data_IF_370945178657
#
_entry.id   IF_370945178657
#
_cell.length_a   1.000
_cell.length_b   1.000
_cell.length_c   1.000
_cell.angle_alpha   90.00
_cell.angle_beta   90.00
_cell.angle_gamma   90.00
#
_symmetry.space_group_name_H-M   'P 1'
#
loop_
_entity.id
_entity.type
_entity.pdbx_description
1 polymer ?
2 polymer ?
3 water ?
#
# COMPACT_ATOMS: atom_id res chain seq x y z
N UNK A 3 17.83 14.38 -18.68
CA UNK A 3 17.14 14.99 -17.48
C UNK A 3 15.58 14.93 -17.41
N UNK A 4 14.95 14.32 -18.39
CA UNK A 4 13.57 13.89 -18.23
C UNK A 4 13.58 12.45 -18.62
N UNK A 5 14.65 11.75 -18.24
CA UNK A 5 14.63 10.31 -18.32
C UNK A 5 13.55 9.88 -17.33
N UNK A 6 12.92 8.74 -17.59
CA UNK A 6 11.82 8.31 -16.72
C UNK A 6 12.19 8.38 -15.24
N UNK A 7 13.24 7.69 -14.84
CA UNK A 7 13.57 7.71 -13.45
C UNK A 7 13.61 9.17 -12.92
N UNK A 8 14.21 10.13 -13.61
CA UNK A 8 14.22 11.54 -13.07
C UNK A 8 12.83 12.19 -12.88
N UNK A 9 11.96 11.99 -13.86
CA UNK A 9 10.61 12.47 -13.73
C UNK A 9 10.06 11.87 -12.45
N UNK A 10 10.10 10.54 -12.34
CA UNK A 10 9.54 9.88 -11.13
C UNK A 10 10.15 10.42 -9.80
N UNK A 11 11.48 10.41 -9.70
CA UNK A 11 12.11 10.88 -8.48
C UNK A 11 11.69 12.28 -8.10
N UNK A 12 11.58 13.11 -9.12
CA UNK A 12 11.25 14.51 -8.93
C UNK A 12 9.82 14.62 -8.43
N UNK A 13 8.90 13.93 -9.13
CA UNK A 13 7.55 13.78 -8.64
C UNK A 13 7.44 13.28 -7.20
N UNK A 14 8.15 12.20 -6.87
CA UNK A 14 8.09 11.70 -5.49
C UNK A 14 8.53 12.85 -4.60
N UNK A 15 9.64 13.53 -4.95
CA UNK A 15 10.19 14.56 -4.07
C UNK A 15 9.13 15.61 -3.86
N UNK A 16 8.41 15.91 -4.95
CA UNK A 16 7.35 16.91 -4.91
C UNK A 16 6.20 16.50 -3.96
N UNK A 17 5.75 15.29 -4.14
CA UNK A 17 4.78 14.74 -3.23
C UNK A 17 5.13 14.99 -1.80
N UNK A 18 6.40 14.87 -1.41
CA UNK A 18 6.70 15.05 0.00
C UNK A 18 6.65 16.50 0.40
N UNK A 19 6.85 17.35 -0.60
CA UNK A 19 6.94 18.77 -0.38
C UNK A 19 5.54 19.28 -0.25
N UNK A 20 4.65 18.77 -1.09
CA UNK A 20 3.33 19.38 -1.24
C UNK A 20 2.16 18.44 -0.99
N UNK A 21 2.44 17.15 -0.93
CA UNK A 21 1.35 16.20 -0.77
C UNK A 21 0.52 16.04 -2.02
N UNK A 22 -0.43 15.11 -1.93
CA UNK A 22 -1.19 14.66 -3.09
C UNK A 22 -2.11 15.71 -3.67
N UNK A 23 -2.70 16.49 -2.81
CA UNK A 23 -3.60 17.49 -3.30
C UNK A 23 -2.77 18.57 -3.97
N UNK A 24 -1.73 19.06 -3.31
CA UNK A 24 -0.84 20.06 -3.90
C UNK A 24 -0.15 19.69 -5.20
N UNK A 25 0.27 18.44 -5.33
CA UNK A 25 0.97 18.05 -6.54
C UNK A 25 0.14 18.25 -7.85
N UNK A 26 0.72 18.89 -8.87
CA UNK A 26 0.08 19.15 -10.16
C UNK A 26 1.14 19.11 -11.28
N UNK A 27 0.77 18.75 -12.48
CA UNK A 27 1.81 18.67 -13.48
C UNK A 27 2.50 20.00 -13.68
N UNK A 28 1.72 21.09 -13.69
CA UNK A 28 2.25 22.46 -13.73
C UNK A 28 3.43 22.61 -12.76
N UNK A 29 3.27 22.15 -11.54
CA UNK A 29 4.34 22.32 -10.58
C UNK A 29 5.50 21.36 -10.86
N UNK A 30 5.15 20.18 -11.35
CA UNK A 30 6.15 19.20 -11.70
C UNK A 30 7.03 19.83 -12.76
N UNK A 31 6.39 20.32 -13.82
CA UNK A 31 7.06 21.05 -14.90
C UNK A 31 8.03 22.10 -14.33
N UNK A 32 7.52 22.89 -13.39
CA UNK A 32 8.23 24.01 -12.88
C UNK A 32 9.43 23.51 -12.11
N UNK A 33 9.24 22.50 -11.27
CA UNK A 33 10.34 21.92 -10.54
C UNK A 33 11.49 21.47 -11.46
N UNK A 34 11.15 20.72 -12.51
CA UNK A 34 12.09 20.16 -13.47
C UNK A 34 12.67 21.26 -14.34
N UNK A 35 11.94 22.38 -14.39
CA UNK A 35 12.41 23.58 -15.14
C UNK A 35 12.17 23.46 -16.62
N UNK A 36 11.08 22.84 -16.97
CA UNK A 36 10.74 22.73 -18.36
C UNK A 36 9.37 23.30 -18.55
N UNK A 37 9.06 23.49 -19.79
CA UNK A 37 7.83 24.07 -20.17
C UNK A 37 6.75 22.95 -20.03
N UNK A 38 5.53 23.30 -19.69
CA UNK A 38 4.49 22.25 -19.49
C UNK A 38 4.21 21.38 -20.68
N UNK A 39 4.15 21.94 -21.88
CA UNK A 39 3.88 21.04 -22.98
C UNK A 39 5.04 20.04 -23.22
N UNK A 40 6.26 20.37 -22.79
CA UNK A 40 7.38 19.42 -22.89
C UNK A 40 7.16 18.24 -21.92
N UNK A 41 7.02 18.54 -20.64
CA UNK A 41 6.59 17.51 -19.68
C UNK A 41 5.43 16.65 -20.21
N UNK A 42 4.40 17.33 -20.71
CA UNK A 42 3.21 16.69 -21.22
C UNK A 42 3.52 15.63 -22.31
N UNK A 43 4.58 15.79 -23.10
CA UNK A 43 5.03 14.73 -24.03
C UNK A 43 5.27 13.37 -23.34
N UNK A 44 5.65 13.44 -22.07
CA UNK A 44 6.08 12.31 -21.31
C UNK A 44 4.98 11.81 -20.39
N UNK A 45 4.05 12.69 -20.01
CA UNK A 45 3.11 12.40 -18.93
C UNK A 45 1.73 12.99 -19.20
N UNK A 46 0.78 12.16 -19.59
CA UNK A 46 -0.52 12.63 -20.06
C UNK A 46 -1.18 13.64 -19.12
N UNK A 47 -1.20 13.33 -17.82
CA UNK A 47 -1.91 14.09 -16.77
C UNK A 47 -1.56 13.57 -15.39
N UNK A 48 -2.24 14.12 -14.40
CA UNK A 48 -2.05 13.71 -13.01
C UNK A 48 -2.40 12.22 -12.75
N UNK A 49 -3.53 11.68 -13.23
CA UNK A 49 -3.81 10.27 -12.91
C UNK A 49 -2.65 9.37 -13.34
N UNK A 50 -2.22 9.54 -14.58
CA UNK A 50 -1.13 8.76 -15.13
C UNK A 50 0.13 8.85 -14.24
N UNK A 51 0.35 10.02 -13.70
CA UNK A 51 1.52 10.24 -12.88
C UNK A 51 1.37 9.57 -11.52
N UNK A 52 0.18 9.64 -10.92
CA UNK A 52 -0.06 8.93 -9.70
C UNK A 52 0.16 7.44 -9.86
N UNK A 53 -0.33 6.92 -10.98
CA UNK A 53 -0.23 5.51 -11.22
C UNK A 53 1.27 5.08 -11.20
N UNK A 54 2.13 5.82 -11.85
CA UNK A 54 3.50 5.37 -11.88
C UNK A 54 4.11 5.50 -10.47
N UNK A 55 3.58 6.41 -9.68
CA UNK A 55 4.17 6.71 -8.40
C UNK A 55 3.87 5.58 -7.46
N UNK A 56 2.65 5.08 -7.59
CA UNK A 56 2.10 4.06 -6.77
C UNK A 56 2.96 2.86 -7.05
N UNK A 57 3.06 2.52 -8.33
CA UNK A 57 3.86 1.41 -8.72
C UNK A 57 5.30 1.54 -8.24
N UNK A 58 5.88 2.73 -8.30
CA UNK A 58 7.29 2.79 -8.05
C UNK A 58 7.55 2.59 -6.57
N UNK A 59 6.63 3.09 -5.75
CA UNK A 59 6.78 2.96 -4.32
C UNK A 59 6.74 1.53 -3.94
N UNK A 60 5.79 0.83 -4.55
CA UNK A 60 5.68 -0.60 -4.33
C UNK A 60 6.94 -1.33 -4.81
N UNK A 61 7.53 -0.90 -5.90
CA UNK A 61 8.74 -1.60 -6.33
C UNK A 61 9.97 -1.47 -5.46
N UNK A 62 10.05 -0.40 -4.67
CA UNK A 62 11.19 -0.27 -3.79
C UNK A 62 11.05 -1.09 -2.48
N UNK A 63 9.83 -1.32 -2.04
CA UNK A 63 9.60 -1.87 -0.74
C UNK A 63 8.95 -3.24 -0.81
N UNK A 64 8.11 -3.44 -1.82
CA UNK A 64 7.46 -4.73 -1.99
C UNK A 64 8.54 -5.66 -2.58
N UNK A 65 9.29 -6.19 -1.65
CA UNK A 65 10.46 -6.95 -1.93
C UNK A 65 10.17 -8.27 -1.17
N UNK A 66 8.94 -8.38 -0.67
CA UNK A 66 8.41 -9.64 -0.17
C UNK A 66 7.00 -9.88 -0.72
N UNK A 73 8.80 -19.53 7.10
CA UNK A 73 8.69 -20.05 5.67
C UNK A 73 7.21 -20.51 5.48
N UNK A 74 6.45 -20.29 6.53
CA UNK A 74 5.07 -20.63 6.53
C UNK A 74 4.22 -19.46 6.03
N UNK A 75 2.96 -19.78 5.84
CA UNK A 75 2.04 -18.80 5.42
C UNK A 75 1.92 -17.64 6.47
N UNK A 76 2.11 -17.93 7.76
CA UNK A 76 1.99 -16.86 8.73
C UNK A 76 3.20 -15.97 8.56
N UNK A 77 4.28 -16.49 8.07
CA UNK A 77 5.35 -15.57 7.86
C UNK A 77 5.17 -14.78 6.60
N UNK A 78 4.72 -15.42 5.55
CA UNK A 78 4.43 -14.68 4.35
C UNK A 78 3.32 -13.60 4.60
N UNK A 79 2.09 -13.96 4.85
CA UNK A 79 1.16 -12.93 5.37
C UNK A 79 1.79 -11.78 6.15
N UNK A 80 2.54 -12.05 7.20
CA UNK A 80 2.98 -10.96 8.06
C UNK A 80 3.95 -10.08 7.32
N UNK A 81 4.99 -10.68 6.72
CA UNK A 81 5.97 -9.86 6.02
C UNK A 81 5.28 -9.15 4.90
N UNK A 82 4.26 -9.78 4.34
CA UNK A 82 3.61 -9.17 3.21
C UNK A 82 2.99 -7.89 3.65
N UNK A 83 2.07 -7.97 4.60
CA UNK A 83 1.55 -6.77 5.20
C UNK A 83 2.65 -5.77 5.51
N UNK A 84 3.79 -6.18 6.03
CA UNK A 84 4.77 -5.20 6.50
C UNK A 84 5.38 -4.45 5.35
N UNK A 85 5.79 -5.18 4.34
CA UNK A 85 6.42 -4.50 3.27
C UNK A 85 5.36 -3.60 2.54
N UNK A 86 4.08 -3.98 2.55
CA UNK A 86 3.10 -3.12 1.93
C UNK A 86 3.03 -1.80 2.79
N UNK A 87 2.76 -1.93 4.10
CA UNK A 87 2.82 -0.79 4.98
C UNK A 87 4.00 0.11 4.74
N UNK A 88 5.19 -0.44 4.46
CA UNK A 88 6.34 0.41 4.40
C UNK A 88 6.31 1.24 3.17
N UNK A 89 5.68 0.66 2.13
CA UNK A 89 5.68 1.25 0.79
C UNK A 89 4.73 2.41 0.87
N UNK A 90 3.57 2.19 1.47
CA UNK A 90 2.68 3.32 1.66
C UNK A 90 3.27 4.37 2.56
N UNK A 91 4.03 3.99 3.56
CA UNK A 91 4.63 5.00 4.44
C UNK A 91 5.78 5.75 3.78
N UNK A 92 6.13 5.36 2.56
CA UNK A 92 7.44 5.73 2.19
C UNK A 92 7.42 7.19 1.88
N UNK A 93 6.26 7.71 1.45
CA UNK A 93 6.14 9.13 1.04
C UNK A 93 4.90 9.77 1.63
N UNK A 94 4.90 11.10 1.70
CA UNK A 94 3.71 11.80 2.15
C UNK A 94 2.49 11.25 1.42
N UNK A 95 1.40 10.97 2.12
CA UNK A 95 0.15 10.63 1.45
C UNK A 95 0.27 9.43 0.53
N UNK A 96 1.31 8.62 0.74
CA UNK A 96 1.48 7.38 -0.02
C UNK A 96 0.20 6.55 -0.19
N UNK A 97 -0.49 6.41 0.92
CA UNK A 97 -1.72 5.66 0.95
C UNK A 97 -2.71 6.27 -0.02
N UNK A 98 -2.99 7.57 0.10
CA UNK A 98 -3.98 8.15 -0.79
C UNK A 98 -3.53 7.90 -2.20
N UNK A 99 -2.21 7.94 -2.40
CA UNK A 99 -1.70 7.78 -3.77
C UNK A 99 -2.09 6.43 -4.34
N UNK A 100 -1.95 5.39 -3.51
CA UNK A 100 -2.11 4.04 -3.94
C UNK A 100 -3.53 3.70 -4.30
N UNK A 101 -4.47 4.38 -3.66
CA UNK A 101 -5.87 4.19 -3.94
C UNK A 101 -6.23 4.34 -5.40
N UNK A 102 -7.04 3.45 -5.91
CA UNK A 102 -7.55 3.62 -7.24
C UNK A 102 -6.44 3.63 -8.27
N UNK A 103 -5.35 2.91 -8.00
CA UNK A 103 -4.38 2.58 -9.02
C UNK A 103 -4.86 1.35 -9.72
N UNK A 104 -4.65 1.34 -11.01
CA UNK A 104 -4.96 0.19 -11.81
C UNK A 104 -3.75 -0.73 -11.74
N UNK A 105 -3.97 -2.03 -11.52
CA UNK A 105 -2.97 -3.12 -11.41
C UNK A 105 -2.14 -3.48 -12.68
N UNK A 106 -0.87 -3.82 -12.50
CA UNK A 106 0.02 -4.19 -13.59
C UNK A 106 -0.05 -5.67 -13.99
N UNK A 107 0.71 -6.04 -15.02
CA UNK A 107 0.73 -7.42 -15.52
C UNK A 107 1.38 -8.30 -14.47
N UNK A 108 2.48 -7.81 -13.89
CA UNK A 108 3.22 -8.55 -12.88
C UNK A 108 2.30 -8.74 -11.65
N UNK A 109 1.49 -7.73 -11.35
CA UNK A 109 0.73 -7.82 -10.11
C UNK A 109 -0.35 -8.87 -10.16
N UNK A 110 -0.94 -9.09 -11.31
CA UNK A 110 -1.81 -10.23 -11.39
C UNK A 110 -1.06 -11.54 -11.32
N UNK A 111 0.14 -11.57 -11.87
CA UNK A 111 0.96 -12.78 -11.81
C UNK A 111 1.13 -13.08 -10.34
N UNK A 112 1.71 -12.14 -9.63
CA UNK A 112 1.89 -12.28 -8.21
C UNK A 112 0.59 -12.73 -7.50
N UNK A 113 -0.54 -12.13 -7.83
CA UNK A 113 -1.73 -12.56 -7.13
C UNK A 113 -1.96 -14.05 -7.31
N UNK A 114 -1.94 -14.51 -8.57
CA UNK A 114 -1.99 -15.95 -8.88
C UNK A 114 -1.02 -16.75 -8.02
N UNK A 115 0.25 -16.32 -7.93
CA UNK A 115 1.27 -17.05 -7.14
C UNK A 115 0.89 -17.18 -5.71
N UNK A 116 0.56 -16.05 -5.11
CA UNK A 116 0.24 -16.06 -3.70
C UNK A 116 -0.93 -17.01 -3.49
N UNK A 117 -1.94 -16.93 -4.33
CA UNK A 117 -3.02 -17.85 -4.22
C UNK A 117 -2.62 -19.33 -4.37
N UNK A 118 -1.85 -19.67 -5.40
CA UNK A 118 -1.34 -21.04 -5.56
C UNK A 118 -0.64 -21.53 -4.29
N UNK A 119 0.28 -20.72 -3.77
CA UNK A 119 0.92 -20.97 -2.50
C UNK A 119 -0.10 -21.21 -1.36
N UNK A 120 -0.86 -20.23 -0.97
CA UNK A 120 -1.76 -20.45 0.16
C UNK A 120 -2.72 -21.65 0.04
N UNK A 121 -3.21 -21.88 -1.18
CA UNK A 121 -4.07 -23.03 -1.48
C UNK A 121 -3.29 -24.29 -1.22
N UNK A 122 -2.05 -24.29 -1.69
CA UNK A 122 -1.18 -25.40 -1.44
C UNK A 122 -0.71 -25.46 0.00
N UNK A 123 -1.40 -24.80 0.91
CA UNK A 123 -1.15 -24.99 2.34
C UNK A 123 -2.48 -25.43 2.95
N UNK A 124 -3.38 -25.85 2.06
CA UNK A 124 -4.69 -26.38 2.42
C UNK A 124 -5.57 -25.28 2.92
N UNK A 125 -5.41 -24.10 2.32
CA UNK A 125 -6.44 -23.06 2.35
C UNK A 125 -7.38 -23.33 1.20
N UNK A 126 -8.68 -23.33 1.46
CA UNK A 126 -9.60 -23.21 0.34
C UNK A 126 -9.30 -21.86 -0.30
N UNK A 127 -9.63 -21.83 -1.57
CA UNK A 127 -9.48 -20.66 -2.37
C UNK A 127 -10.24 -19.49 -1.75
N UNK A 128 -11.49 -19.72 -1.36
CA UNK A 128 -12.24 -18.73 -0.61
C UNK A 128 -11.31 -18.19 0.51
N UNK A 129 -10.88 -19.06 1.41
CA UNK A 129 -10.12 -18.56 2.50
C UNK A 129 -8.81 -17.92 2.12
N UNK A 130 -8.22 -18.41 1.04
CA UNK A 130 -7.05 -17.73 0.54
C UNK A 130 -7.39 -16.21 0.30
N UNK A 131 -8.49 -15.95 -0.41
CA UNK A 131 -8.86 -14.62 -0.82
C UNK A 131 -9.18 -13.78 0.37
N UNK A 132 -10.01 -14.30 1.25
CA UNK A 132 -10.41 -13.61 2.44
C UNK A 132 -9.17 -13.22 3.24
N UNK A 133 -8.17 -14.05 3.22
CA UNK A 133 -7.03 -13.76 4.06
C UNK A 133 -6.20 -12.58 3.51
N UNK A 134 -5.96 -12.58 2.19
CA UNK A 134 -5.20 -11.50 1.53
C UNK A 134 -5.97 -10.19 1.57
N UNK A 135 -7.17 -10.28 1.08
CA UNK A 135 -8.06 -9.23 1.25
C UNK A 135 -7.93 -8.58 2.66
N UNK A 136 -7.88 -9.35 3.73
CA UNK A 136 -8.19 -8.71 4.99
C UNK A 136 -6.87 -8.15 5.52
N UNK A 137 -5.76 -8.84 5.31
CA UNK A 137 -4.49 -8.24 5.68
C UNK A 137 -4.39 -6.92 4.86
N UNK A 138 -4.90 -7.00 3.63
CA UNK A 138 -4.81 -5.89 2.69
C UNK A 138 -5.52 -4.66 3.25
N UNK A 139 -6.80 -4.83 3.55
CA UNK A 139 -7.60 -3.77 4.03
C UNK A 139 -7.06 -3.20 5.28
N UNK A 140 -6.60 -4.03 6.16
CA UNK A 140 -6.29 -3.59 7.53
C UNK A 140 -5.08 -2.73 7.44
N UNK A 141 -4.15 -3.09 6.54
CA UNK A 141 -2.88 -2.32 6.41
C UNK A 141 -3.16 -0.92 5.85
N UNK A 142 -3.90 -0.91 4.76
CA UNK A 142 -4.33 0.31 4.14
C UNK A 142 -5.06 1.13 5.15
N UNK A 143 -6.11 0.58 5.73
CA UNK A 143 -6.79 1.28 6.81
C UNK A 143 -5.81 1.97 7.75
N UNK A 144 -4.68 1.35 8.11
CA UNK A 144 -3.87 1.89 9.21
C UNK A 144 -3.09 3.10 8.82
N UNK A 145 -2.46 2.97 7.64
CA UNK A 145 -1.63 4.00 7.08
C UNK A 145 -2.46 5.22 6.67
N UNK A 146 -3.61 5.04 6.04
CA UNK A 146 -4.45 6.19 5.81
C UNK A 146 -4.59 7.01 7.05
N UNK A 147 -4.87 6.38 8.18
CA UNK A 147 -5.12 7.16 9.37
C UNK A 147 -3.82 7.71 9.92
N UNK A 148 -2.74 6.97 9.84
CA UNK A 148 -1.47 7.46 10.33
C UNK A 148 -1.07 8.69 9.55
N UNK A 149 -1.41 8.70 8.27
CA UNK A 149 -1.13 9.83 7.40
C UNK A 149 -2.01 11.10 7.45
N UNK A 150 -2.88 11.26 8.45
CA UNK A 150 -3.74 12.47 8.62
C UNK A 150 -3.09 13.70 9.30
N UNK A 151 -3.66 14.88 8.98
CA UNK A 151 -3.33 16.27 9.50
C UNK A 151 -1.88 16.74 9.49
N UNK A 166 -11.22 16.62 30.88
CA UNK A 166 -10.51 15.88 29.83
C UNK A 166 -10.04 14.40 30.19
N UNK A 167 -10.99 13.44 30.39
CA UNK A 167 -11.04 12.24 31.29
C UNK A 167 -10.01 11.09 31.17
N UNK A 168 -9.67 10.45 32.31
CA UNK A 168 -8.50 9.59 32.71
C UNK A 168 -8.00 8.50 31.78
N UNK A 169 -8.91 7.67 31.27
CA UNK A 169 -8.52 6.62 30.36
C UNK A 169 -8.02 7.25 29.10
N UNK A 170 -8.66 8.34 28.72
CA UNK A 170 -8.22 9.02 27.51
C UNK A 170 -6.83 9.61 27.74
N UNK A 171 -6.61 10.22 28.91
CA UNK A 171 -5.27 10.67 29.29
C UNK A 171 -4.20 9.59 29.19
N UNK A 172 -4.51 8.38 29.64
CA UNK A 172 -3.49 7.37 29.77
C UNK A 172 -3.26 6.94 28.40
N UNK A 173 -4.28 7.15 27.58
CA UNK A 173 -4.28 6.64 26.24
C UNK A 173 -3.50 7.58 25.33
N UNK A 174 -3.51 8.88 25.67
CA UNK A 174 -2.58 9.80 25.03
C UNK A 174 -1.13 9.47 25.40
N UNK A 175 -0.82 9.48 26.70
CA UNK A 175 0.50 9.08 27.22
C UNK A 175 0.96 7.78 26.57
N UNK A 176 0.00 6.87 26.41
CA UNK A 176 0.27 5.58 25.92
C UNK A 176 0.78 5.66 24.46
N UNK A 177 -0.05 6.22 23.61
CA UNK A 177 0.27 6.40 22.20
C UNK A 177 1.32 7.47 21.91
N UNK A 178 1.51 8.38 22.88
CA UNK A 178 2.55 9.38 22.76
C UNK A 178 3.83 8.58 22.68
N UNK A 179 3.94 7.60 23.56
CA UNK A 179 5.17 6.87 23.67
C UNK A 179 5.33 5.83 22.58
N UNK A 180 4.27 5.35 21.97
CA UNK A 180 4.58 4.28 21.09
C UNK A 180 4.34 4.49 19.64
N UNK A 181 3.53 5.46 19.28
CA UNK A 181 3.34 5.64 17.87
C UNK A 181 2.48 4.51 17.33
N UNK A 182 2.48 4.35 16.03
CA UNK A 182 1.47 3.49 15.41
C UNK A 182 1.97 2.06 15.16
N UNK A 183 3.30 1.84 15.17
CA UNK A 183 3.80 0.53 14.77
C UNK A 183 3.41 -0.61 15.75
N UNK A 184 3.62 -0.46 17.06
CA UNK A 184 3.16 -1.49 17.99
C UNK A 184 1.70 -1.86 17.79
N UNK A 185 0.79 -0.89 17.73
CA UNK A 185 -0.64 -1.27 17.45
C UNK A 185 -0.78 -2.01 16.14
N UNK A 186 -0.09 -1.54 15.13
CA UNK A 186 -0.35 -2.06 13.81
C UNK A 186 0.01 -3.51 13.85
N UNK A 187 1.25 -3.82 14.30
CA UNK A 187 1.72 -5.23 14.46
C UNK A 187 0.84 -6.17 15.31
N UNK A 188 0.49 -5.74 16.52
CA UNK A 188 -0.58 -6.38 17.22
C UNK A 188 -1.76 -6.80 16.36
N UNK A 189 -2.31 -5.89 15.57
CA UNK A 189 -3.58 -6.17 14.88
C UNK A 189 -3.32 -7.29 13.95
N UNK A 190 -2.18 -7.16 13.29
CA UNK A 190 -1.82 -8.06 12.29
C UNK A 190 -1.64 -9.38 12.90
N UNK A 191 -0.99 -9.39 14.05
CA UNK A 191 -0.86 -10.69 14.68
C UNK A 191 -2.25 -11.27 15.04
N UNK A 192 -3.12 -10.45 15.60
CA UNK A 192 -4.44 -10.99 15.90
C UNK A 192 -5.10 -11.55 14.65
N UNK A 193 -4.78 -10.92 13.55
CA UNK A 193 -5.44 -11.29 12.38
C UNK A 193 -5.01 -12.69 12.03
N UNK A 194 -3.71 -12.88 11.90
CA UNK A 194 -3.23 -14.09 11.40
C UNK A 194 -3.65 -15.19 12.36
N UNK A 195 -3.55 -14.99 13.66
CA UNK A 195 -4.08 -16.02 14.54
C UNK A 195 -5.55 -16.26 14.41
N UNK A 196 -6.37 -15.24 14.26
CA UNK A 196 -7.73 -15.57 13.90
C UNK A 196 -7.78 -16.53 12.68
N UNK A 197 -6.93 -16.30 11.68
CA UNK A 197 -6.92 -17.16 10.51
C UNK A 197 -6.50 -18.55 10.85
N UNK A 198 -5.41 -18.68 11.61
CA UNK A 198 -5.01 -19.99 12.08
C UNK A 198 -6.18 -20.75 12.64
N UNK A 199 -7.02 -20.12 13.47
CA UNK A 199 -8.14 -20.87 14.09
C UNK A 199 -9.12 -21.34 13.01
N UNK A 200 -9.49 -20.46 12.07
CA UNK A 200 -10.08 -20.88 10.81
C UNK A 200 -9.41 -22.20 10.29
N UNK A 201 -8.13 -22.18 9.92
CA UNK A 201 -7.47 -23.36 9.32
C UNK A 201 -7.70 -24.78 9.86
N UNK A 202 -7.66 -24.97 11.19
CA UNK A 202 -8.05 -26.25 11.82
C UNK A 202 -9.43 -26.80 11.24
N UNK A 203 -9.66 -28.13 11.16
CA UNK A 203 -11.01 -28.65 10.75
C UNK A 203 -12.17 -28.13 11.70
N UNK A 204 -13.40 -28.68 11.58
CA UNK A 204 -14.69 -28.21 12.28
C UNK A 204 -14.71 -28.21 13.86
N UNK A 205 -15.29 -27.23 14.60
CA UNK A 205 -15.85 -25.90 14.26
C UNK A 205 -14.87 -24.74 14.67
N UNK B 4 -17.39 -6.58 -12.86
CA UNK B 4 -18.24 -7.46 -12.05
C UNK B 4 -17.51 -7.71 -10.68
N UNK B 5 -17.29 -8.95 -10.26
CA UNK B 5 -16.31 -9.20 -9.20
C UNK B 5 -14.93 -9.03 -9.80
N UNK B 6 -14.91 -8.29 -10.88
CA UNK B 6 -13.69 -8.09 -11.58
C UNK B 6 -12.90 -7.05 -10.84
N UNK B 7 -13.58 -6.02 -10.36
CA UNK B 7 -12.94 -4.90 -9.69
C UNK B 7 -12.35 -5.34 -8.34
N UNK B 8 -13.08 -6.25 -7.66
CA UNK B 8 -12.61 -6.88 -6.43
C UNK B 8 -11.26 -7.55 -6.63
N UNK B 9 -11.14 -8.31 -7.72
CA UNK B 9 -9.84 -8.92 -7.98
C UNK B 9 -8.77 -7.88 -8.40
N UNK B 10 -9.15 -6.90 -9.23
CA UNK B 10 -8.28 -5.74 -9.51
C UNK B 10 -7.73 -5.14 -8.21
N UNK B 11 -8.62 -4.89 -7.25
CA UNK B 11 -8.28 -4.31 -5.97
C UNK B 11 -7.18 -5.12 -5.24
N UNK B 12 -7.38 -6.43 -5.12
CA UNK B 12 -6.33 -7.30 -4.64
C UNK B 12 -5.02 -7.22 -5.40
N UNK B 13 -5.08 -7.14 -6.73
CA UNK B 13 -3.84 -7.25 -7.49
C UNK B 13 -3.05 -5.98 -7.32
N UNK B 14 -3.79 -4.90 -6.98
CA UNK B 14 -3.32 -3.52 -6.99
C UNK B 14 -2.29 -3.32 -5.85
N UNK B 15 -2.38 -4.14 -4.81
CA UNK B 15 -1.44 -3.99 -3.70
C UNK B 15 -0.25 -4.98 -3.83
N UNK B 16 -0.30 -5.79 -4.87
CA UNK B 16 0.78 -6.73 -5.11
C UNK B 16 1.95 -6.12 -5.85
#
# INVERSE_FOLDING_TARGET
>A
MSRLDKSKVINSALELLNEVGIEGLTTRKLAQKLGVEQPTLYWHVKNKRALLDALAIEMLDRHHTHFSPLEGESWQDFLRNNAKSFRNALLSHRDGAKVHLGTRPTEKQYETLENQLAFLTQQGFSLENALYALSAVGHFTLGSVLEDQEHQVAKEERETPTTDSMPPLLRQAIELFDHQGAEPAFLHGLESLIRGFEVQLTALLQIV
>B
KASEGLARVAALARSR
#
